data_IF_999029828929
#
_entry.id   IF_999029828929
#
_cell.length_a   1.000
_cell.length_b   1.000
_cell.length_c   1.000
_cell.angle_alpha   90.00
_cell.angle_beta   90.00
_cell.angle_gamma   90.00
#
_symmetry.space_group_name_H-M   'P 1'
#
loop_
_entity.id
_entity.type
_entity.pdbx_description
1 polymer ?
#
# COMPACT_ATOMS: atom_id res chain seq x y z
N UNK A 1 -23.19 -22.80 -10.98
CA UNK A 1 -21.77 -22.46 -11.25
C UNK A 1 -21.55 -23.86 -10.50
N UNK A 2 -20.89 -25.11 -11.39
CA UNK A 2 -20.48 -26.36 -10.49
C UNK A 2 -18.85 -25.78 -9.92
N UNK A 3 -18.69 -26.01 -8.68
CA UNK A 3 -17.79 -26.08 -7.75
C UNK A 3 -16.86 -27.25 -8.86
N UNK A 4 -15.34 -26.91 -8.91
CA UNK A 4 -14.43 -27.49 -9.44
C UNK A 4 -13.98 -28.32 -8.40
N UNK A 5 -14.19 -29.95 -8.14
CA UNK A 5 -13.82 -30.40 -7.47
C UNK A 5 -12.45 -30.12 -7.20
N UNK A 6 -12.81 -29.96 -5.88
CA UNK A 6 -11.84 -29.25 -4.98
C UNK A 6 -9.99 -30.65 -4.82
N UNK A 7 -9.12 -30.21 -5.51
CA UNK A 7 -7.68 -31.13 -5.66
C UNK A 7 -6.83 -30.55 -4.08
N UNK A 8 -7.42 -30.95 -3.06
CA UNK A 8 -7.58 -30.52 -1.49
C UNK A 8 -7.81 -31.67 -0.90
N UNK A 9 -6.43 -32.40 -0.21
CA UNK A 9 -6.54 -33.66 0.90
C UNK A 9 -6.14 -32.93 2.49
N UNK A 10 -6.82 -33.63 3.41
CA UNK A 10 -6.05 -33.07 4.33
C UNK A 10 -5.81 -34.29 5.07
N UNK A 11 -4.89 -34.25 6.19
CA UNK A 11 -4.26 -34.80 7.24
C UNK A 11 -4.23 -35.04 8.45
N UNK A 12 -4.80 -35.54 9.65
CA UNK A 12 -4.89 -35.06 11.06
C UNK A 12 -2.95 -35.59 11.76
N UNK A 13 -2.28 -34.41 12.29
CA UNK A 13 -0.70 -34.79 13.03
C UNK A 13 -0.93 -34.48 14.44
N UNK A 14 -0.26 -34.86 15.15
CA UNK A 14 0.76 -33.91 16.21
C UNK A 14 1.80 -33.34 16.14
N UNK A 15 2.27 -32.54 16.97
CA UNK A 15 3.01 -32.02 17.20
C UNK A 15 4.50 -32.14 16.82
N UNK A 16 4.92 -33.22 16.97
CA UNK A 16 6.05 -33.60 16.62
C UNK A 16 5.91 -34.50 14.91
N UNK A 17 4.90 -34.93 14.57
CA UNK A 17 4.68 -35.12 12.91
C UNK A 17 5.26 -34.15 12.52
N UNK A 18 4.51 -32.84 12.75
CA UNK A 18 3.88 -31.48 12.12
C UNK A 18 5.35 -31.19 11.46
N UNK A 19 6.49 -31.11 12.91
CA UNK A 19 8.07 -31.07 12.81
C UNK A 19 8.46 -31.70 11.43
N UNK A 20 8.36 -32.85 11.67
CA UNK A 20 9.24 -33.65 10.71
C UNK A 20 8.66 -33.51 9.03
N UNK A 21 6.97 -33.35 8.86
CA UNK A 21 6.57 -32.81 7.90
C UNK A 21 7.03 -31.30 7.70
N UNK A 22 7.35 -30.45 8.54
CA UNK A 22 7.92 -29.01 7.89
C UNK A 22 9.42 -29.05 7.59
N UNK A 23 10.06 -29.72 7.72
CA UNK A 23 11.36 -30.34 7.65
C UNK A 23 11.68 -30.95 6.10
N UNK A 24 10.36 -31.94 5.70
CA UNK A 24 10.22 -32.22 4.34
C UNK A 24 10.76 -33.92 4.94
N UNK A 25 10.88 -34.30 6.19
CA UNK A 25 11.14 -35.59 6.43
C UNK A 25 10.08 -36.84 5.99
N UNK A 26 8.54 -36.08 6.28
CA UNK A 26 7.45 -36.72 5.88
C UNK A 26 6.85 -35.53 4.89
N UNK A 27 5.93 -36.65 4.05
CA UNK A 27 5.20 -36.12 2.58
C UNK A 27 3.66 -36.52 2.86
N UNK A 28 3.05 -35.81 1.83
CA UNK A 28 1.30 -36.39 2.25
C UNK A 28 1.12 -37.89 1.50
N UNK A 29 2.18 -38.32 1.23
CA UNK A 29 2.32 -39.57 1.04
C UNK A 29 2.26 -40.63 1.70
N UNK A 30 3.43 -40.44 3.36
CA UNK A 30 3.56 -40.71 4.30
C UNK A 30 2.40 -40.74 5.55
N UNK A 31 1.43 -40.01 4.95
CA UNK A 31 0.73 -39.61 5.80
C UNK A 31 -1.17 -39.96 5.26
N UNK A 32 -2.49 -40.30 6.56
CA UNK A 32 -2.77 -40.56 6.09
C UNK A 32 -3.72 -39.55 5.44
N UNK A 33 -4.09 -39.32 4.50
CA UNK A 33 -4.56 -38.17 3.45
C UNK A 33 -5.94 -38.88 2.80
N UNK A 34 -7.32 -37.48 3.33
CA UNK A 34 -8.21 -37.99 3.12
C UNK A 34 -8.58 -36.74 2.07
N UNK A 35 -9.66 -36.72 1.11
CA UNK A 35 -10.20 -36.23 0.46
C UNK A 35 -11.09 -35.09 1.43
N UNK A 36 -11.08 -33.60 0.70
CA UNK A 36 -11.61 -32.69 1.67
C UNK A 36 -12.93 -32.15 1.11
N UNK A 37 -13.56 -32.81 1.72
CA UNK A 37 -15.41 -32.91 1.60
C UNK A 37 -15.90 -31.91 2.62
N UNK A 38 -15.38 -31.96 3.69
CA UNK A 38 -15.33 -30.95 4.93
C UNK A 38 -14.25 -30.86 6.15
N UNK A 39 -13.81 -29.67 6.49
CA UNK A 39 -13.16 -29.89 7.88
C UNK A 39 -13.51 -30.85 8.83
N UNK A 40 -12.46 -32.16 9.35
CA UNK A 40 -13.04 -32.95 10.26
C UNK A 40 -12.88 -32.05 11.19
N UNK A 41 -13.84 -32.46 12.44
CA UNK A 41 -14.28 -32.03 13.63
C UNK A 41 -12.97 -32.14 14.26
N UNK A 42 -11.96 -31.29 14.90
CA UNK A 42 -10.74 -31.23 15.70
C UNK A 42 -11.57 -32.30 17.07
N UNK A 43 -11.05 -33.38 17.27
CA UNK A 43 -11.51 -34.18 18.07
C UNK A 43 -10.85 -33.69 19.55
N UNK A 44 -9.20 -33.09 19.87
CA UNK A 44 -8.64 -32.17 20.76
C UNK A 44 -7.85 -31.54 20.40
N UNK A 45 -7.65 -30.83 20.87
CA UNK A 45 -6.79 -29.30 20.66
C UNK A 45 -4.67 -29.32 20.88
N UNK A 46 -4.80 -30.76 20.23
CA UNK A 46 -3.58 -31.31 20.33
C UNK A 46 -3.21 -31.58 19.04
N UNK A 47 -3.99 -32.05 17.87
CA UNK A 47 -3.51 -32.10 16.58
C UNK A 47 -3.83 -31.03 15.83
N UNK A 48 -3.02 -30.86 14.57
CA UNK A 48 -3.42 -29.56 13.50
C UNK A 48 -4.29 -30.52 13.04
N UNK A 49 -4.88 -29.97 11.64
CA UNK A 49 -5.21 -30.17 10.83
C UNK A 49 -4.12 -29.59 9.26
N UNK A 50 -3.85 -30.51 8.31
CA UNK A 50 -2.35 -29.78 7.64
C UNK A 50 -3.20 -30.56 5.95
N UNK A 51 -3.59 -29.22 5.48
CA UNK A 51 -4.06 -29.12 3.99
C UNK A 51 -3.35 -28.99 2.98
N UNK A 52 -3.20 -29.89 1.71
CA UNK A 52 -2.44 -30.29 0.68
C UNK A 52 -2.96 -30.14 -0.64
N UNK A 53 -2.21 -30.16 -1.69
CA UNK A 53 -2.77 -29.99 -2.99
C UNK A 53 -2.22 -31.82 -3.13
N UNK A 54 -3.17 -32.39 -3.90
CA UNK A 54 -3.20 -34.04 -4.13
C UNK A 54 -1.92 -34.94 -3.94
N UNK A 55 -0.99 -34.14 -4.24
CA UNK A 55 0.61 -34.63 -4.05
C UNK A 55 1.81 -33.37 -3.62
N UNK A 56 1.45 -32.51 -3.20
CA UNK A 56 2.23 -31.24 -2.70
C UNK A 56 3.48 -31.81 -2.10
N UNK A 57 4.35 -31.37 -1.69
CA UNK A 57 5.85 -31.59 -1.13
C UNK A 57 6.06 -30.97 0.04
N UNK A 58 4.63 -30.10 0.22
CA UNK A 58 4.66 -29.48 1.39
C UNK A 58 2.49 -29.12 1.84
N UNK A 59 2.53 -29.18 2.94
CA UNK A 59 1.32 -28.78 3.35
C UNK A 59 0.98 -26.75 2.48
N UNK A 60 -0.18 -26.82 2.01
CA UNK A 60 -0.54 -25.14 1.68
C UNK A 60 -0.98 -24.37 2.88
N UNK A 61 -1.44 -25.23 3.97
CA UNK A 61 -2.10 -24.37 4.57
C UNK A 61 -2.51 -25.14 6.52
N UNK A 62 -2.26 -25.06 7.51
CA UNK A 62 -2.12 -25.50 8.58
C UNK A 62 -3.43 -24.74 9.02
N UNK A 63 -4.40 -25.89 9.56
CA UNK A 63 -5.35 -25.29 10.51
C UNK A 63 -5.52 -25.71 11.93
N UNK A 64 -6.13 -24.62 12.52
CA UNK A 64 -6.16 -25.27 14.05
C UNK A 64 -7.49 -25.03 14.37
N UNK A 65 -7.83 -25.03 16.08
CA UNK A 65 -8.87 -24.99 16.65
C UNK A 65 -9.55 -23.83 16.79
N UNK A 66 -8.50 -22.76 17.25
CA UNK A 66 -8.81 -21.72 17.98
C UNK A 66 -7.22 -20.65 17.68
N UNK A 67 -7.73 -19.16 17.80
CA UNK A 67 -6.84 -18.06 18.04
C UNK A 67 -5.58 -18.30 18.90
N UNK A 68 -6.29 -19.03 19.96
CA UNK A 68 -5.76 -19.76 21.36
C UNK A 68 -4.47 -21.15 20.91
N UNK A 69 -4.83 -21.51 20.40
CA UNK A 69 -4.28 -22.87 19.49
C UNK A 69 -3.21 -22.65 18.62
N UNK A 70 -3.14 -21.61 17.66
CA UNK A 70 -2.53 -20.69 17.17
C UNK A 70 -1.34 -20.32 17.36
N UNK A 71 -1.46 -19.52 18.62
CA UNK A 71 -0.56 -18.81 19.35
C UNK A 71 0.55 -19.55 20.06
N UNK A 72 -0.10 -20.85 20.86
CA UNK A 72 0.72 -21.92 21.57
C UNK A 72 1.44 -22.33 20.13
N UNK A 73 1.01 -22.80 19.42
CA UNK A 73 1.75 -23.43 18.25
C UNK A 73 2.86 -22.56 17.84
N UNK A 74 2.56 -21.37 17.46
CA UNK A 74 3.81 -19.98 17.23
C UNK A 74 4.70 -19.93 18.46
N UNK A 75 4.22 -20.21 19.28
CA UNK A 75 5.05 -19.75 20.46
C UNK A 75 6.16 -21.01 20.66
N UNK A 76 5.33 -22.31 20.48
CA UNK A 76 6.65 -23.65 20.29
C UNK A 76 7.13 -23.62 18.98
N UNK A 77 6.80 -23.28 18.39
CA UNK A 77 7.66 -23.22 17.13
C UNK A 77 9.38 -22.18 16.98
N UNK A 78 8.93 -21.00 18.08
CA UNK A 78 9.70 -20.39 18.24
C UNK A 78 10.80 -20.78 19.28
N UNK A 79 10.30 -21.62 20.12
CA UNK A 79 11.14 -22.19 20.96
C UNK A 79 11.53 -23.25 20.58
N UNK A 80 11.69 -24.16 19.75
CA UNK A 80 11.83 -25.41 19.89
C UNK A 80 12.34 -25.80 18.25
N UNK A 81 11.84 -24.44 17.15
CA UNK A 81 12.17 -24.52 16.12
C UNK A 81 12.57 -23.72 15.40
N UNK A 82 13.25 -22.70 15.68
CA UNK A 82 13.51 -21.45 14.85
C UNK A 82 14.45 -21.47 13.48
N UNK A 83 14.37 -22.72 13.38
CA UNK A 83 14.70 -23.18 12.04
C UNK A 83 13.96 -23.21 10.88
N UNK A 84 12.37 -23.70 11.30
CA UNK A 84 11.35 -23.34 10.60
C UNK A 84 10.70 -21.60 10.75
N UNK A 85 10.84 -21.24 11.11
CA UNK A 85 10.42 -19.69 11.33
C UNK A 85 10.92 -18.81 10.26
N UNK A 86 10.04 -18.02 9.68
CA UNK A 86 8.32 -17.91 9.68
C UNK A 86 7.87 -18.66 9.01
N UNK A 87 7.01 -19.06 9.36
CA UNK A 87 6.02 -20.94 9.09
C UNK A 87 5.33 -20.42 8.36
N UNK A 88 4.42 -18.89 8.09
CA UNK A 88 3.74 -18.67 7.36
C UNK A 88 4.28 -17.80 5.97
N UNK A 89 5.49 -18.17 5.71
CA UNK A 89 6.42 -17.59 4.48
C UNK A 89 6.22 -19.08 3.61
N UNK A 90 6.07 -19.93 3.84
CA UNK A 90 5.37 -21.57 3.63
C UNK A 90 3.95 -22.07 3.19
N UNK A 91 2.89 -21.61 4.16
CA UNK A 91 1.76 -22.07 4.22
C UNK A 91 0.86 -21.01 4.94
N UNK A 92 -0.32 -21.24 4.85
CA UNK A 92 -1.12 -20.44 5.65
C UNK A 92 -1.38 -21.13 6.89
N UNK A 93 -1.51 -19.78 8.09
CA UNK A 93 -1.94 -20.77 9.29
C UNK A 93 -3.14 -19.81 9.95
N UNK A 94 -4.45 -21.02 9.56
CA UNK A 94 -5.66 -20.58 9.87
C UNK A 94 -6.37 -20.71 11.17
N UNK A 95 -7.18 -20.67 12.07
CA UNK A 95 -8.33 -21.22 12.67
C UNK A 95 -8.99 -21.86 11.75
N UNK A 96 -9.74 -22.91 12.65
CA UNK A 96 -10.91 -23.37 11.69
C UNK A 96 -11.86 -22.65 11.10
N UNK A 97 -12.34 -21.47 11.95
CA UNK A 97 -13.71 -20.72 11.59
C UNK A 97 -12.79 -19.99 10.17
N UNK A 98 -11.24 -19.14 10.58
CA UNK A 98 -10.47 -18.52 8.85
C UNK A 98 -10.94 -19.41 8.30
N UNK A 99 -10.50 -20.96 7.64
CA UNK A 99 -10.81 -21.66 6.74
C UNK A 99 -11.90 -21.77 6.50
N UNK A 100 -13.15 -22.04 7.22
CA UNK A 100 -14.38 -22.01 6.87
C UNK A 100 -14.75 -20.81 6.19
N UNK A 101 -14.17 -19.64 6.68
CA UNK A 101 -14.57 -18.08 6.06
C UNK A 101 -14.20 -17.63 4.67
N UNK A 102 -12.90 -18.67 4.49
CA UNK A 102 -12.23 -18.06 3.37
C UNK A 102 -12.30 -19.57 2.34
N UNK A 103 -12.55 -20.97 2.67
CA UNK A 103 -12.79 -21.54 1.47
C UNK A 103 -14.21 -21.89 0.69
N UNK A 104 -15.21 -21.96 2.15
CA UNK A 104 -16.40 -21.90 1.65
C UNK A 104 -16.90 -21.44 0.28
N UNK A 105 -16.34 -20.35 -0.01
CA UNK A 105 -16.78 -19.53 -1.46
C UNK A 105 -15.44 -19.49 -2.24
N UNK A 106 -14.47 -20.58 -2.38
CA UNK A 106 -13.56 -20.50 -3.45
C UNK A 106 -12.91 -19.26 -3.23
N UNK A 107 -11.78 -19.05 -4.44
CA UNK A 107 -11.21 -18.01 -4.97
C UNK A 107 -12.32 -16.70 -4.96
N UNK A 108 -11.38 -15.44 -3.61
CA UNK A 108 -12.07 -14.45 -3.23
C UNK A 108 -11.93 -13.50 -4.45
N UNK A 109 -12.81 -12.75 -4.88
CA UNK A 109 -11.94 -12.34 -5.82
C UNK A 109 -13.04 -10.51 -4.97
N UNK A 110 -11.53 -9.66 -5.04
CA UNK A 110 -11.49 -8.38 -4.63
C UNK A 110 -12.55 -7.09 -5.24
N UNK A 111 -13.52 -6.78 -4.94
CA UNK A 111 -14.21 -5.54 -5.14
C UNK A 111 -14.11 -4.54 -4.38
N UNK A 112 -13.96 -3.49 -4.80
CA UNK A 112 -13.89 -1.69 -4.53
C UNK A 112 -15.19 -1.64 -5.22
N UNK A 113 -15.93 -2.01 -5.56
CA UNK A 113 -17.53 -1.24 -6.12
C UNK A 113 -17.27 0.06 -6.83
N UNK A 114 -16.30 0.01 -7.76
CA UNK A 114 -16.53 1.33 -8.98
C UNK A 114 -15.69 2.29 -8.51
N UNK A 115 -15.27 1.69 -6.98
CA UNK A 115 -14.09 3.11 -6.99
C UNK A 115 -12.64 3.09 -7.07
N UNK A 116 -12.64 1.95 -8.00
CA UNK A 116 -11.11 1.62 -7.85
C UNK A 116 -10.12 2.58 -8.57
N UNK A 117 -10.60 3.54 -9.17
CA UNK A 117 -9.35 4.42 -9.70
C UNK A 117 -9.08 5.37 -8.53
N UNK A 118 -10.36 5.78 -8.01
CA UNK A 118 -10.14 6.46 -6.74
C UNK A 118 -9.65 6.35 -5.23
N UNK A 119 -9.53 4.83 -4.98
CA UNK A 119 -8.49 3.63 -4.22
C UNK A 119 -7.03 4.08 -4.87
N UNK A 120 -6.84 3.91 -6.09
CA UNK A 120 -5.72 4.26 -6.81
C UNK A 120 -5.04 5.42 -6.59
N UNK A 121 -5.88 6.13 -6.61
CA UNK A 121 -5.03 7.75 -6.75
C UNK A 121 -5.02 8.23 -5.21
N UNK A 122 -5.23 7.60 -4.58
CA UNK A 122 -5.58 7.96 -2.86
C UNK A 122 -3.85 6.83 -2.40
N UNK A 123 -3.84 5.72 -2.93
CA UNK A 123 -2.68 5.04 -2.98
C UNK A 123 -1.27 5.86 -3.08
N UNK A 124 -1.57 6.27 -4.34
CA UNK A 124 -0.29 6.84 -4.49
C UNK A 124 0.38 8.28 -4.26
N UNK A 125 -0.81 9.14 -3.93
CA UNK A 125 -0.78 10.66 -3.25
C UNK A 125 -0.73 10.11 -1.90
N UNK A 126 -0.46 9.43 -0.98
CA UNK A 126 0.11 8.67 0.40
C UNK A 126 1.23 7.94 0.05
N UNK A 127 1.56 7.42 -0.92
CA UNK A 127 3.24 7.03 -1.73
C UNK A 127 4.13 8.56 -1.65
N UNK A 128 3.13 9.20 -2.79
CA UNK A 128 4.16 10.53 -2.55
C UNK A 128 4.02 11.28 -1.53
N UNK A 129 3.43 11.49 -0.42
CA UNK A 129 3.56 11.94 0.77
C UNK A 129 4.48 11.07 1.47
N UNK A 130 4.43 10.11 2.01
CA UNK A 130 4.86 9.15 2.61
C UNK A 130 6.25 8.95 2.30
N UNK A 131 6.79 8.94 1.19
CA UNK A 131 8.20 8.71 0.46
C UNK A 131 8.27 10.18 0.26
N UNK A 132 7.99 11.42 0.51
CA UNK A 132 8.54 12.79 -0.15
C UNK A 132 8.91 12.97 -1.47
N UNK A 133 8.27 12.12 -2.27
CA UNK A 133 8.83 11.99 -3.67
C UNK A 133 7.86 11.67 -4.53
N UNK A 134 8.61 12.37 -6.11
CA UNK A 134 7.94 12.95 -7.22
C UNK A 134 7.18 11.41 -7.81
N UNK A 135 6.14 11.71 -8.48
CA UNK A 135 5.53 10.74 -8.73
C UNK A 135 6.15 9.77 -9.62
N UNK A 136 7.09 10.30 -10.91
CA UNK A 136 8.09 9.45 -11.59
C UNK A 136 9.17 8.84 -10.67
N UNK A 137 9.24 9.10 -9.47
CA UNK A 137 10.24 8.31 -8.81
C UNK A 137 9.95 7.60 -7.67
N UNK A 138 8.50 7.32 -8.20
CA UNK A 138 7.96 6.42 -6.76
C UNK A 138 8.28 4.63 -7.59
N UNK A 139 8.13 3.79 -6.37
CA UNK A 139 8.26 2.55 -6.67
C UNK A 139 7.06 1.86 -6.14
N UNK A 140 6.50 0.45 -7.24
CA UNK A 140 5.79 -0.12 -6.38
C UNK A 140 5.63 -0.68 -4.94
N UNK A 141 7.02 -0.99 -4.54
CA UNK A 141 7.09 -1.23 -3.31
C UNK A 141 6.64 0.11 -2.29
N UNK A 142 6.79 1.34 -2.30
CA UNK A 142 6.43 2.25 -1.68
C UNK A 142 4.83 2.32 -1.79
N UNK A 143 4.15 2.54 -2.79
CA UNK A 143 2.41 2.27 -2.67
C UNK A 143 2.29 1.08 -1.83
N UNK A 144 2.83 0.05 -2.06
CA UNK A 144 2.25 -1.17 -1.14
C UNK A 144 2.72 -0.69 0.25
N UNK A 145 3.45 0.11 0.69
CA UNK A 145 3.74 -0.11 1.91
C UNK A 145 2.74 1.31 2.69
N UNK A 146 1.78 1.29 1.77
CA UNK A 146 0.88 2.59 2.25
C UNK A 146 -0.18 2.06 3.03
N UNK A 147 -0.87 3.08 4.26
CA UNK A 147 -1.96 2.81 4.53
C UNK A 147 -2.98 3.12 4.20
N UNK A 148 -2.93 3.60 3.22
CA UNK A 148 -4.12 3.46 1.97
C UNK A 148 -3.62 2.33 1.30
N UNK A 149 -2.82 1.57 0.82
CA UNK A 149 -2.71 0.45 0.26
C UNK A 149 -3.60 -0.84 0.76
N UNK A 150 -3.13 -0.62 2.35
CA UNK A 150 -3.54 -2.05 3.07
C UNK A 150 -4.93 -1.98 3.95
N UNK A 151 -5.77 -0.46 3.66
CA UNK A 151 -7.05 -0.09 3.79
C UNK A 151 -7.94 -1.01 3.01
N UNK A 152 -7.22 -0.39 1.47
CA UNK A 152 -8.13 -0.57 0.16
C UNK A 152 -8.28 -2.15 0.02
N UNK A 153 -7.09 -2.83 -0.21
CA UNK A 153 -6.78 -4.47 -0.32
C UNK A 153 -7.41 -5.04 0.67
N UNK A 154 -7.19 -5.10 2.09
CA UNK A 154 -8.43 -5.22 3.04
C UNK A 154 -10.02 -5.22 2.91
N UNK A 155 -10.33 -3.77 2.34
CA UNK A 155 -11.60 -3.59 2.33
C UNK A 155 -12.28 -4.15 1.14
N UNK A 156 -11.24 -4.85 0.21
CA UNK A 156 -11.48 -5.32 -1.54
C UNK A 156 -11.88 -6.73 -1.36
N UNK A 157 -11.17 -7.28 -0.19
CA UNK A 157 -11.43 -8.36 0.39
C UNK A 157 -12.27 -9.00 1.57
N UNK A 158 -12.86 -8.22 1.97
CA UNK A 158 -13.42 -8.50 3.24
C UNK A 158 -14.41 -7.40 3.66
N UNK A 159 -14.55 -6.54 2.97
CA UNK A 159 -15.28 -5.36 3.33
C UNK A 159 -14.40 -4.04 4.03
N UNK A 160 -15.49 -2.70 4.36
CA UNK A 160 -14.64 -1.57 4.40
C UNK A 160 -14.48 -2.04 6.07
N UNK A 161 -15.11 -2.59 6.97
CA UNK A 161 -14.76 -2.80 8.68
C UNK A 161 -13.40 -3.42 8.64
N UNK A 162 -12.87 -3.93 7.43
CA UNK A 162 -11.93 -4.52 7.83
C UNK A 162 -10.67 -4.47 7.09
N UNK A 163 -11.61 -2.98 6.49
CA UNK A 163 -10.26 -1.70 5.71
C UNK A 163 -9.95 -1.43 6.65
N UNK A 164 -10.57 -0.48 7.60
CA UNK A 164 -10.11 0.23 8.20
C UNK A 164 -9.82 -0.81 10.17
N UNK A 165 -9.53 -1.75 9.90
CA UNK A 165 -8.87 -2.45 11.14
C UNK A 165 -7.70 -2.61 10.79
N UNK A 166 -7.16 -2.80 9.23
CA UNK A 166 -5.72 -2.84 8.70
C UNK A 166 -4.68 -1.86 8.77
N UNK A 167 -5.11 -0.64 9.17
CA UNK A 167 -4.10 0.24 9.88
C UNK A 167 -4.02 -0.15 11.08
N UNK A 168 -4.41 -0.89 12.29
CA UNK A 168 -4.00 -0.99 13.52
C UNK A 168 -3.13 -1.96 13.22
N UNK A 169 -3.19 -3.60 12.62
CA UNK A 169 -2.35 -4.02 12.05
C UNK A 169 -1.10 -3.69 11.46
N UNK A 170 -1.65 -2.63 10.24
CA UNK A 170 0.05 -2.59 10.06
C UNK A 170 0.94 -1.66 10.55
N UNK A 171 -0.13 -0.46 11.65
CA UNK A 171 0.90 -0.63 12.75
C UNK A 171 1.98 -0.88 13.74
N UNK A 172 1.03 -2.02 13.77
CA UNK A 172 1.81 -3.11 14.78
C UNK A 172 2.83 -3.57 13.91
N UNK A 173 2.83 -3.79 12.95
CA UNK A 173 3.37 -4.80 12.49
C UNK A 173 5.13 -3.65 12.37
N UNK A 174 4.80 -2.79 11.68
CA UNK A 174 5.77 -1.80 11.55
C UNK A 174 6.27 -0.65 13.09
N UNK A 175 5.60 -1.44 14.60
CA UNK A 175 5.95 -1.19 15.80
C UNK A 175 7.27 -2.26 15.89
N UNK A 176 7.07 -3.57 14.99
CA UNK A 176 7.42 -4.45 15.83
C UNK A 176 9.20 -4.70 15.06
N UNK A 177 8.85 -4.77 13.72
CA UNK A 177 9.71 -4.39 12.26
C UNK A 177 10.89 -3.73 12.01
N UNK A 178 10.21 -2.61 12.68
CA UNK A 178 11.02 -0.86 13.08
C UNK A 178 11.33 -0.53 14.15
N UNK A 179 11.14 -1.25 15.03
CA UNK A 179 11.62 -0.74 16.79
C UNK A 179 10.95 0.60 17.36
N UNK A 180 9.89 0.56 16.41
CA UNK A 180 9.49 2.19 16.58
C UNK A 180 8.92 2.08 18.33
N UNK A 181 9.29 3.24 18.72
CA UNK A 181 8.24 3.36 20.40
C UNK A 181 6.55 3.73 20.12
N UNK A 182 6.04 2.76 19.99
CA UNK A 182 4.35 2.93 19.94
C UNK A 182 3.93 4.37 20.11
N UNK A 183 3.78 4.81 19.00
CA UNK A 183 2.68 6.42 18.75
C UNK A 183 1.49 6.23 19.12
N UNK A 184 0.80 6.79 19.69
CA UNK A 184 -0.33 6.79 20.21
C UNK A 184 -1.07 6.64 18.60
N UNK A 185 -2.65 6.02 19.12
CA UNK A 185 -3.67 5.38 18.21
C UNK A 185 -3.47 6.00 17.30
N UNK A 186 -3.16 5.03 16.03
CA UNK A 186 -2.65 5.56 14.71
C UNK A 186 -3.91 6.49 14.21
N UNK A 187 -2.93 7.42 13.74
CA UNK A 187 -4.13 8.41 13.13
C UNK A 187 -4.68 8.65 12.14
N UNK A 188 -5.93 7.93 11.40
CA UNK A 188 -6.50 7.63 9.67
C UNK A 188 -6.55 8.97 9.26
N UNK A 189 -6.37 8.59 7.73
CA UNK A 189 -6.69 9.93 7.09
C UNK A 189 -7.79 9.87 6.74
N UNK A 190 -8.40 11.34 6.98
CA UNK A 190 -9.72 11.31 7.18
C UNK A 190 -10.08 11.54 5.12
N UNK A 191 -9.09 11.17 4.36
CA UNK A 191 -9.80 11.08 2.84
C UNK A 191 -10.28 9.51 2.44
N UNK A 192 -8.83 8.48 3.77
CA UNK A 192 -9.44 6.97 3.31
C UNK A 192 -10.47 6.42 3.86
N UNK A 193 -10.81 6.93 5.12
CA UNK A 193 -12.30 6.63 5.96
C UNK A 193 -13.51 7.54 5.20
N UNK A 194 -13.19 8.60 4.42
CA UNK A 194 -14.44 8.89 3.42
C UNK A 194 -14.29 7.80 2.79
N UNK A 195 -13.32 7.38 1.40
CA UNK A 195 -13.45 6.15 0.72
C UNK A 195 -14.27 5.43 1.19
N UNK A 196 -13.65 4.81 2.35
CA UNK A 196 -14.33 3.25 2.87
C UNK A 196 -15.77 3.35 3.45
N UNK A 197 -15.98 4.73 4.16
CA UNK A 197 -17.70 4.90 4.17
C UNK A 197 -18.21 5.05 2.55
N UNK A 198 -17.91 5.18 1.43
CA UNK A 198 -18.48 5.29 0.30
C UNK A 198 -18.96 3.76 -0.37
N UNK A 199 -18.42 2.71 0.41
CA UNK A 199 -18.27 1.54 -0.07
C UNK A 199 -19.86 0.54 0.32
N UNK A 200 -20.47 -0.57 -0.08
CA UNK A 200 -21.38 -1.06 0.64
C UNK A 200 -21.02 -1.79 1.98
N UNK A 201 -21.99 -1.37 3.17
CA UNK A 201 -22.06 -2.18 4.27
C UNK A 201 -21.06 -1.05 5.49
N UNK A 202 -20.80 0.13 4.87
CA UNK A 202 -19.92 0.85 5.82
C UNK A 202 -20.61 1.51 6.72
N UNK A 203 -20.69 2.08 7.57
CA UNK A 203 -21.02 3.04 8.81
C UNK A 203 -20.75 4.76 8.76
N UNK A 204 -22.06 5.36 8.83
CA UNK A 204 -21.77 6.60 8.59
C UNK A 204 -20.78 7.30 9.53
N UNK A 205 -20.58 8.25 9.09
CA UNK A 205 -19.72 9.27 10.43
C UNK A 205 -20.30 9.83 11.43
N UNK A 206 -20.24 10.52 12.15
CA UNK A 206 -20.84 11.22 12.79
C UNK A 206 -20.68 12.80 13.22
N UNK A 207 -19.38 13.22 11.92
CA UNK A 207 -19.63 14.85 11.84
C UNK A 207 -20.01 15.50 10.88
N UNK A 208 -20.69 16.73 11.00
CA UNK A 208 -21.52 17.30 10.16
C UNK A 208 -20.52 17.69 8.56
N UNK A 209 -19.80 18.46 8.81
CA UNK A 209 -18.42 18.18 7.74
C UNK A 209 -18.50 16.87 6.85
N UNK A 210 -17.97 15.77 7.79
CA UNK A 210 -17.76 14.76 7.19
C UNK A 210 -18.93 14.28 6.50
N UNK A 211 -20.12 14.03 6.62
CA UNK A 211 -21.17 13.85 6.08
C UNK A 211 -21.05 14.82 4.93
N UNK A 212 -21.71 16.27 4.99
CA UNK A 212 -21.30 17.06 4.05
C UNK A 212 -20.25 16.18 2.98
N UNK A 213 -19.15 15.89 3.19
CA UNK A 213 -17.96 15.81 2.10
C UNK A 213 -18.21 14.26 1.79
N UNK A 214 -18.86 13.24 2.28
CA UNK A 214 -19.45 11.91 1.78
C UNK A 214 -20.46 12.62 1.10
N UNK A 215 -21.83 12.80 1.14
CA UNK A 215 -22.31 13.18 0.19
C UNK A 215 -22.21 13.76 -1.00
N UNK A 216 -20.84 14.71 -0.95
CA UNK A 216 -20.52 14.96 -2.09
C UNK A 216 -20.11 14.53 -3.18
N UNK A 217 -18.86 13.38 -2.18
CA UNK A 217 -18.00 11.96 -2.71
C UNK A 217 -19.31 11.47 -3.36
N UNK A 218 -20.36 10.74 -2.77
CA UNK A 218 -21.03 10.41 -3.52
C UNK A 218 -21.53 10.38 -4.68
N UNK A 219 -22.07 12.04 -5.05
CA UNK A 219 -22.70 12.40 -5.72
C UNK A 219 -21.54 12.42 -7.62
N UNK A 220 -20.86 12.44 -6.94
CA UNK A 220 -19.97 12.01 -8.28
C UNK A 220 -19.82 10.82 -8.67
N UNK A 221 -19.71 9.78 -7.27
CA UNK A 221 -19.74 8.53 -7.72
C UNK A 221 -20.89 7.97 -8.91
N UNK A 222 -22.14 8.78 -8.46
CA UNK A 222 -23.20 8.46 -8.94
C UNK A 222 -23.61 9.04 -10.51
N UNK A 223 -22.79 10.14 -10.30
CA UNK A 223 -22.79 11.30 -11.99
C UNK A 223 -22.77 10.34 -12.90
N UNK A 224 -24.46 10.54 -13.63
CA UNK A 224 -23.56 9.52 -14.83
C UNK A 224 -23.64 11.13 -16.21
N UNK A 225 -22.87 12.09 -15.85
CA UNK A 225 -22.48 13.10 -16.62
C UNK A 225 -20.74 12.59 -17.39
N UNK A 226 -20.58 13.22 -18.31
CA UNK A 226 -18.68 12.82 -18.47
C UNK A 226 -17.95 13.44 -17.80
N UNK A 227 -18.39 14.67 -16.85
CA UNK A 227 -17.64 15.11 -15.92
C UNK A 227 -18.39 15.13 -14.49
N UNK A 228 -18.16 14.31 -13.33
CA UNK A 228 -18.74 14.46 -12.38
C UNK A 228 -18.62 15.75 -11.78
N UNK A 229 -20.05 16.39 -11.00
CA UNK A 229 -19.99 17.60 -10.65
C UNK A 229 -20.65 17.70 -9.01
N UNK A 230 -20.34 18.23 -8.05
CA UNK A 230 -21.13 18.56 -7.00
C UNK A 230 -22.35 19.23 -7.22
N UNK A 231 -23.57 18.98 -6.98
CA UNK A 231 -24.75 19.18 -7.21
C UNK A 231 -24.75 20.68 -6.66
N UNK A 232 -25.91 21.31 -7.10
CA UNK A 232 -26.09 22.88 -6.77
C UNK A 232 -26.65 23.00 -4.98
N UNK A 233 -27.24 21.88 -4.76
CA UNK A 233 -27.64 21.81 -3.28
C UNK A 233 -26.71 21.96 -1.90
N UNK A 234 -25.79 20.62 -2.56
CA UNK A 234 -24.44 20.52 -1.80
C UNK A 234 -23.35 21.94 -1.61
N UNK A 235 -23.26 22.57 -2.94
CA UNK A 235 -22.94 23.20 -2.96
C UNK A 235 -23.35 24.85 -2.39
N UNK A 236 -24.35 24.85 -2.05
CA UNK A 236 -24.84 25.80 -1.16
C UNK A 236 -25.01 25.35 0.46
N UNK A 237 -24.50 24.27 0.99
CA UNK A 237 -23.95 23.81 2.23
C UNK A 237 -22.57 24.09 2.50
N UNK A 238 -21.60 24.41 1.11
CA UNK A 238 -20.85 24.37 1.44
C UNK A 238 -20.44 25.82 1.36
N UNK A 239 -21.46 27.03 1.06
CA UNK A 239 -20.73 28.61 0.45
C UNK A 239 -21.60 28.86 1.94
N UNK A 240 -22.81 27.99 2.68
CA UNK A 240 -23.30 28.22 4.19
C UNK A 240 -21.78 28.00 5.34
N UNK A 241 -20.79 27.53 5.08
CA UNK A 241 -19.88 27.42 6.06
C UNK A 241 -18.90 28.08 5.84
N UNK A 242 -18.61 28.37 4.55
CA UNK A 242 -17.65 29.44 4.40
C UNK A 242 -17.56 30.10 2.37
N UNK A 243 -17.79 31.44 2.76
CA UNK A 243 -18.63 32.36 1.33
C UNK A 243 -17.67 32.41 0.50
N UNK A 244 -16.10 31.48 0.75
CA UNK A 244 -15.06 31.63 0.02
C UNK A 244 -15.15 30.70 -0.74
N UNK A 245 -16.35 29.76 -1.04
CA UNK A 245 -16.35 28.89 -1.79
C UNK A 245 -17.81 29.21 -2.49
N UNK A 246 -17.99 30.63 -2.89
CA UNK A 246 -19.00 30.80 -3.66
C UNK A 246 -18.73 30.57 -5.53
N UNK A 247 -17.52 30.04 -5.87
CA UNK A 247 -17.47 29.85 -7.26
C UNK A 247 -17.35 28.32 -7.31
N UNK A 248 -17.46 27.38 -6.23
CA UNK A 248 -17.74 25.98 -6.50
C UNK A 248 -18.31 25.59 -7.11
N UNK A 249 -19.59 25.88 -7.36
CA UNK A 249 -20.38 25.73 -8.51
C UNK A 249 -20.00 26.20 -10.14
N UNK A 250 -19.25 27.17 -10.40
CA UNK A 250 -18.89 27.29 -11.89
C UNK A 250 -17.70 26.70 -12.24
N UNK A 251 -17.31 25.79 -11.24
CA UNK A 251 -15.89 25.52 -11.16
C UNK A 251 -15.21 24.74 -12.57
N UNK A 252 -16.68 24.09 -13.56
CA UNK A 252 -16.10 23.23 -14.38
C UNK A 252 -16.53 24.50 -16.12
N UNK A 253 -16.98 25.36 -15.32
CA UNK A 253 -17.15 26.75 -16.22
C UNK A 253 -15.75 27.54 -16.40
N UNK A 254 -15.08 27.73 -15.54
CA UNK A 254 -14.40 28.27 -15.31
C UNK A 254 -12.80 27.94 -15.97
N UNK A 255 -12.59 29.11 -16.98
CA UNK A 255 -10.93 28.60 -17.52
C UNK A 255 -9.89 28.00 -15.89
N UNK A 256 -9.08 27.27 -16.70
CA UNK A 256 -7.86 26.85 -15.89
C UNK A 256 -7.39 28.01 -14.70
N UNK A 257 -6.41 29.22 -15.36
CA UNK A 257 -6.20 30.51 -14.68
C UNK A 257 -7.20 30.47 -13.30
N UNK A 258 -8.56 30.99 -13.89
CA UNK A 258 -9.31 31.06 -12.94
C UNK A 258 -9.52 30.07 -11.61
N UNK A 259 -9.73 29.04 -11.96
CA UNK A 259 -9.60 27.99 -11.10
C UNK A 259 -8.21 28.31 -10.37
N UNK A 260 -7.34 28.40 -10.82
CA UNK A 260 -6.15 28.12 -10.04
C UNK A 260 -5.86 29.53 -8.89
N UNK A 261 -6.26 30.68 -9.30
CA UNK A 261 -6.75 32.02 -8.84
C UNK A 261 -7.86 31.84 -7.64
N UNK A 262 -8.91 30.51 -7.58
CA UNK A 262 -9.65 30.24 -6.87
C UNK A 262 -8.87 29.32 -6.13
N UNK A 263 -8.24 28.50 -6.39
CA UNK A 263 -7.62 27.68 -5.28
C UNK A 263 -6.64 28.78 -4.95
N UNK A 264 -6.50 29.39 -4.97
CA UNK A 264 -5.27 30.58 -4.22
C UNK A 264 -6.38 31.32 -2.89
N UNK A 265 -7.51 31.92 -3.41
CA UNK A 265 -8.38 31.91 -2.19
C UNK A 265 -8.83 31.42 -1.02
N UNK A 266 -9.23 29.89 -1.58
CA UNK A 266 -9.11 28.75 -0.94
C UNK A 266 -7.77 28.58 0.02
N UNK A 267 -7.00 28.58 -0.43
CA UNK A 267 -5.41 28.22 0.21
C UNK A 267 -5.32 29.64 1.73
N UNK A 268 -5.38 30.36 0.98
CA UNK A 268 -5.61 31.62 2.19
C UNK A 268 -6.25 31.74 3.25
N UNK A 269 -7.62 31.45 2.79
CA UNK A 269 -8.83 31.02 3.65
C UNK A 269 -8.24 29.71 4.72
N UNK A 270 -7.87 28.85 4.12
CA UNK A 270 -7.00 27.35 5.01
C UNK A 270 -6.32 27.87 6.34
N UNK A 271 -5.45 29.12 6.49
CA UNK A 271 -4.98 29.93 7.03
C UNK A 271 -5.60 29.72 8.14
N UNK A 272 -6.50 30.64 8.18
CA UNK A 272 -7.33 31.11 8.93
C UNK A 272 -8.43 30.49 9.88
N UNK A 273 -8.66 29.41 9.12
CA UNK A 273 -9.91 28.50 9.06
C UNK A 273 -10.41 27.95 10.46
N UNK A 274 -11.54 27.56 10.90
CA UNK A 274 -11.44 27.14 12.13
C UNK A 274 -10.78 25.70 12.49
N UNK A 275 -9.85 24.97 13.20
CA UNK A 275 -9.69 23.61 12.98
C UNK A 275 -10.69 22.36 12.69
N UNK A 276 -11.94 22.37 13.36
CA UNK A 276 -13.29 22.17 12.97
C UNK A 276 -13.64 21.92 10.95
N UNK A 277 -13.48 23.13 10.44
CA UNK A 277 -13.40 23.22 9.03
C UNK A 277 -12.54 22.57 7.94
N UNK A 278 -10.64 22.27 8.89
CA UNK A 278 -10.41 22.61 8.15
C UNK A 278 -9.98 21.25 7.24
N UNK A 279 -11.14 19.89 7.19
CA UNK A 279 -11.44 18.59 6.35
C UNK A 279 -12.07 19.42 5.42
N UNK A 280 -13.03 20.23 5.23
CA UNK A 280 -13.75 20.65 4.33
C UNK A 280 -13.13 21.28 3.33
N UNK A 281 -12.28 22.45 4.04
CA UNK A 281 -11.23 22.93 3.01
C UNK A 281 -10.19 22.45 2.45
N UNK A 282 -9.92 21.47 2.98
CA UNK A 282 -8.61 20.62 2.34
C UNK A 282 -9.66 19.52 1.25
N UNK A 283 -10.71 19.14 1.60
CA UNK A 283 -11.78 18.45 0.38
C UNK A 283 -11.76 19.27 -0.73
N UNK A 284 -12.02 20.85 -0.49
CA UNK A 284 -12.80 21.74 -1.76
C UNK A 284 -11.12 22.00 -2.54
N UNK A 285 -10.19 22.25 -1.68
CA UNK A 285 -9.06 22.26 -2.11
C UNK A 285 -8.51 21.44 -3.25
N UNK A 286 -8.72 19.97 -3.01
CA UNK A 286 -8.14 19.23 -3.42
C UNK A 286 -9.42 18.83 -4.61
N UNK A 287 -10.88 18.95 -4.54
CA UNK A 287 -11.35 18.55 -5.68
C UNK A 287 -11.41 19.51 -6.61
N UNK A 288 -10.86 21.40 -6.46
CA UNK A 288 -10.44 22.19 -7.19
C UNK A 288 -9.26 21.71 -7.93
N UNK A 289 -8.38 21.26 -7.31
CA UNK A 289 -6.66 20.61 -8.30
C UNK A 289 -7.23 19.63 -9.21
N UNK A 290 -7.94 18.51 -9.19
CA UNK A 290 -8.68 17.56 -9.66
C UNK A 290 -9.22 18.18 -11.06
N UNK A 291 -9.65 19.42 -11.08
CA UNK A 291 -10.22 19.97 -11.84
C UNK A 291 -9.28 20.80 -12.63
N UNK A 292 -8.60 21.45 -12.64
CA UNK A 292 -7.45 22.80 -12.85
C UNK A 292 -6.94 22.15 -14.71
N UNK A 293 -6.58 20.72 -14.71
CA UNK A 293 -6.03 20.10 -15.64
C UNK A 293 -6.13 18.67 -16.03
N UNK A 294 -6.77 18.02 -15.42
CA UNK A 294 -6.72 16.51 -15.21
C UNK A 294 -5.73 15.44 -15.51
N UNK A 295 -4.53 16.27 -14.98
CA UNK A 295 -3.39 15.25 -15.49
C UNK A 295 -2.78 15.84 -13.58
N UNK A 296 -1.74 14.51 -13.81
CA UNK A 296 -0.62 14.36 -12.18
C UNK A 296 0.00 15.71 -12.53
N UNK A 297 0.73 16.11 -13.47
CA UNK A 297 1.34 17.68 -12.96
C UNK A 297 0.88 18.27 -12.24
N UNK A 298 -0.49 19.03 -11.83
CA UNK A 298 -1.49 19.67 -11.27
C UNK A 298 -1.16 19.16 -9.28
N UNK A 299 -0.80 17.82 -9.56
CA UNK A 299 -0.91 17.29 -7.51
C UNK A 299 0.41 18.75 -7.22
N UNK A 300 0.91 19.26 -8.04
CA UNK A 300 2.46 20.29 -7.00
C UNK A 300 1.71 21.02 -6.87
N UNK A 301 -0.02 21.50 -6.94
CA UNK A 301 -0.02 23.08 -6.55
C UNK A 301 -0.76 22.70 -5.58
N UNK A 302 -0.52 21.14 -4.69
CA UNK A 302 -0.92 20.58 -3.23
C UNK A 302 0.44 21.29 -2.31
N UNK A 303 1.52 21.39 -2.84
CA UNK A 303 2.66 21.36 -2.29
C UNK A 303 2.76 22.46 -1.21
N UNK A 304 2.07 23.50 -1.51
CA UNK A 304 2.50 24.98 -0.91
C UNK A 304 1.00 24.79 0.29
N UNK A 305 0.32 23.58 0.18
CA UNK A 305 -0.79 23.85 1.41
C UNK A 305 -0.40 23.19 3.00
N UNK A 306 -0.50 24.02 4.24
CA UNK A 306 -0.25 23.32 5.40
C UNK A 306 -0.24 22.05 5.26
N UNK A 307 -1.54 21.28 5.01
CA UNK A 307 -2.00 20.04 4.99
C UNK A 307 -2.01 19.43 3.64
N UNK A 308 -1.15 19.34 3.11
CA UNK A 308 -0.63 18.76 1.75
C UNK A 308 -1.20 18.06 1.49
N UNK A 309 -0.59 16.32 2.42
CA UNK A 309 -0.86 15.38 2.21
C UNK A 309 -2.51 15.37 2.24
N UNK A 310 -3.37 15.80 3.25
CA UNK A 310 -4.99 15.48 2.95
C UNK A 310 -5.77 16.50 1.62
N UNK A 311 -4.87 17.27 1.10
CA UNK A 311 -5.23 17.89 -0.25
C UNK A 311 -4.73 17.25 -1.65
N UNK A 312 -3.64 16.27 -1.29
CA UNK A 312 -3.19 16.14 -2.46
C UNK A 312 -3.73 14.86 -2.42
N UNK A 313 -4.30 13.94 -1.32
CA UNK A 313 -5.21 12.93 -1.27
C UNK A 313 -6.59 13.26 -1.71
N UNK A 314 -6.94 14.56 -1.17
CA UNK A 314 -8.21 14.79 -2.66
C UNK A 314 -8.04 14.90 -3.72
N UNK A 315 -6.99 15.46 -4.04
CA UNK A 315 -7.15 16.06 -5.30
C UNK A 315 -7.01 14.73 -6.69
N UNK A 316 -6.37 13.39 -5.59
CA UNK A 316 -6.16 12.16 -6.53
C UNK A 316 -7.49 11.62 -6.37
N UNK A 317 -7.97 11.62 -5.52
CA UNK A 317 -9.72 10.64 -4.74
C UNK A 317 -10.59 11.50 -5.49
N UNK A 318 -10.76 12.57 -5.90
CA UNK A 318 -12.07 13.25 -6.45
C UNK A 318 -11.90 13.45 -7.80
N UNK A 319 -10.09 13.20 -8.30
CA UNK A 319 -10.40 13.31 -9.92
C UNK A 319 -10.69 11.55 -10.64
N UNK A 320 -10.71 10.50 -9.24
CA UNK A 320 -10.53 8.99 -9.71
C UNK A 320 -11.92 8.72 -9.24
N UNK A 321 -13.13 9.52 -8.65
CA UNK A 321 -14.39 9.35 -8.37
C UNK A 321 -15.45 9.44 -9.78
N UNK A 322 -15.87 8.48 -9.81
CA UNK A 322 -16.63 8.48 -11.09
C UNK A 322 -16.49 8.14 -12.16
N UNK A 323 -14.88 7.44 -12.48
CA UNK A 323 -13.94 7.11 -13.41
C UNK A 323 -13.95 5.37 -13.87
N UNK A 324 -14.56 4.95 -14.42
CA UNK A 324 -14.49 3.72 -15.09
C UNK A 324 -12.73 3.28 -15.46
N UNK A 325 -12.30 4.18 -16.22
CA UNK A 325 -11.27 3.44 -17.25
C UNK A 325 -10.00 4.20 -16.28
N UNK A 326 -9.22 4.10 -16.02
CA UNK A 326 -8.08 4.74 -15.25
C UNK A 326 -6.51 3.74 -15.52
N UNK A 327 -6.94 2.89 -15.72
CA UNK A 327 -6.00 1.84 -15.62
C UNK A 327 -4.78 1.04 -16.38
N UNK A 328 -4.99 1.68 -17.20
CA UNK A 328 -4.00 1.47 -18.58
C UNK A 328 -2.48 2.50 -18.58
N UNK A 329 -3.12 3.72 -18.44
CA UNK A 329 -1.74 4.50 -18.64
C UNK A 329 -2.14 5.83 -17.58
N UNK A 330 -2.37 5.94 -16.52
CA UNK A 330 -2.56 6.13 -14.78
C UNK A 330 -1.27 6.32 -14.37
N UNK A 331 -0.52 7.53 -13.95
CA UNK A 331 0.40 7.32 -13.11
C UNK A 331 1.83 6.84 -13.67
N UNK A 332 1.63 7.45 -15.13
CA UNK A 332 3.37 6.30 -15.90
C UNK A 332 3.55 5.11 -16.18
N UNK A 333 2.50 4.61 -15.63
CA UNK A 333 2.13 3.13 -15.80
C UNK A 333 2.04 2.19 -14.49
N UNK A 334 2.22 2.61 -13.47
CA UNK A 334 2.72 2.66 -12.07
C UNK A 334 1.06 2.17 -11.54
N UNK A 335 -0.10 3.14 -11.77
CA UNK A 335 -1.02 2.78 -11.83
C UNK A 335 -1.89 1.14 -11.96
N UNK A 336 -1.33 0.37 -13.30
CA UNK A 336 -1.40 -0.63 -13.43
C UNK A 336 -1.03 -2.13 -12.66
N UNK A 337 0.37 -1.34 -12.50
CA UNK A 337 0.78 -2.50 -10.97
C UNK A 337 0.47 -2.43 -10.16
N UNK A 338 0.26 -1.27 -8.92
CA UNK A 338 -0.94 -1.11 -8.02
C UNK A 338 -2.01 -1.80 -8.10
N UNK A 339 -2.81 -1.45 -8.94
CA UNK A 339 -4.07 -2.11 -9.38
C UNK A 339 -4.02 -3.68 -9.62
N UNK A 340 -3.03 -4.23 -10.06
CA UNK A 340 -2.63 -5.47 -10.01
C UNK A 340 -2.70 -5.95 -8.57
N UNK A 341 -1.93 -5.38 -7.99
CA UNK A 341 -1.68 -6.17 -6.20
C UNK A 341 -2.95 -5.71 -5.69
N UNK A 342 -3.90 -5.06 -5.73
CA UNK A 342 -5.22 -4.24 -4.99
C UNK A 342 -6.17 -5.30 -5.20
N UNK A 343 -6.18 -5.78 -6.54
CA UNK A 343 -7.23 -6.87 -7.08
C UNK A 343 -7.08 -7.99 -7.57
N UNK A 344 -5.42 -8.71 -7.16
CA UNK A 344 -5.62 -9.90 -7.27
C UNK A 344 -6.57 -10.94 -6.17
N UNK A 345 -6.81 -12.16 -6.84
CA UNK A 345 -8.13 -12.96 -6.39
C UNK A 345 -6.98 -13.54 -5.44
N UNK A 346 -7.72 -13.76 -4.13
CA UNK A 346 -7.16 -14.82 -2.82
C UNK A 346 -7.73 -16.42 -2.96
N UNK A 347 -6.77 -17.08 -3.42
CA UNK A 347 -7.22 -18.53 -3.32
C UNK A 347 -6.30 -19.29 -2.42
N UNK A 348 -7.26 -20.06 -1.25
CA UNK A 348 -6.88 -20.81 -0.39
C UNK A 348 -5.24 -21.81 -1.19
N UNK A 349 -5.92 -22.08 -2.71
CA UNK A 349 -5.29 -23.06 -2.95
C UNK A 349 -3.50 -22.79 -3.59
N UNK A 350 -3.19 -21.54 -3.37
CA UNK A 350 -1.89 -20.85 -3.90
C UNK A 350 -1.14 -21.02 -2.54
N UNK A 351 0.13 -21.06 -2.23
CA UNK A 351 0.78 -20.78 -1.38
C UNK A 351 1.16 -19.48 -0.91
N UNK A 352 1.48 -18.91 0.01
CA UNK A 352 1.42 -17.67 0.60
C UNK A 352 2.67 -16.72 0.02
N UNK A 353 2.23 -15.55 -0.37
CA UNK A 353 3.38 -14.56 -0.79
C UNK A 353 3.80 -13.76 0.03
N UNK A 354 3.77 -13.68 0.75
CA UNK A 354 4.22 -12.91 2.42
C UNK A 354 5.25 -14.04 2.85
N UNK A 355 6.24 -12.86 3.75
CA UNK A 355 7.58 -13.29 3.81
C UNK A 355 7.31 -13.89 5.70
N UNK A 356 5.76 -13.03 6.00
CA UNK A 356 5.89 -13.27 7.28
C UNK A 356 4.37 -12.78 7.51
N UNK A 357 3.65 -13.58 8.08
CA UNK A 357 2.44 -12.79 8.78
C UNK A 357 2.43 -11.93 9.98
N UNK A 358 1.60 -11.19 10.30
CA UNK A 358 1.35 -9.79 11.58
C UNK A 358 1.06 -11.21 12.59
N UNK A 359 0.82 -12.49 12.66
CA UNK A 359 0.53 -12.83 13.76
C UNK A 359 1.89 -13.68 14.16
N UNK A 360 2.85 -14.10 13.17
CA UNK A 360 4.02 -14.28 13.58
C UNK A 360 5.28 -13.33 14.19
N UNK A 361 4.93 -12.21 13.72
CA UNK A 361 5.43 -10.57 13.94
C UNK A 361 4.90 -10.64 15.76
N UNK A 362 3.98 -10.52 15.96
CA UNK A 362 3.71 -10.65 17.43
C UNK A 362 4.19 -11.55 18.55
N UNK A 363 5.12 -12.55 17.86
CA UNK A 363 5.78 -13.68 18.73
C UNK A 363 6.89 -12.97 18.38
N UNK A 364 7.77 -12.65 17.38
CA UNK A 364 8.69 -11.96 17.67
C UNK A 364 9.49 -10.48 18.44
N UNK A 365 8.24 -10.20 18.95
CA UNK A 365 8.48 -8.81 19.97
C UNK A 365 9.12 -9.49 21.43
N UNK A 366 9.17 -10.86 21.28
CA UNK A 366 9.52 -11.69 22.79
C UNK A 366 11.22 -11.68 22.27
N UNK A 367 11.26 -11.78 21.39
CA UNK A 367 13.05 -12.40 21.11
C UNK A 367 14.12 -10.94 21.02
N UNK A 368 13.57 -9.82 21.34
CA UNK A 368 14.59 -8.72 21.47
C UNK A 368 15.23 -8.74 19.70
N UNK A 369 14.24 -8.60 18.66
CA UNK A 369 14.26 -7.72 17.75
C UNK A 369 15.23 -8.20 16.73
N UNK A 370 15.93 -9.10 16.93
CA UNK A 370 16.44 -9.83 15.80
C UNK A 370 15.94 -10.75 14.90
N UNK A 371 15.91 -10.60 13.39
CA UNK A 371 14.95 -10.83 12.64
C UNK A 371 15.17 -12.55 12.56
N UNK A 372 14.70 -13.60 13.19
CA UNK A 372 15.43 -14.92 12.75
C UNK A 372 15.27 -15.35 11.27
N UNK A 373 14.99 -14.95 10.16
CA UNK A 373 14.28 -15.36 9.31
C UNK A 373 15.44 -13.89 8.01
N UNK A 374 15.17 -15.09 6.64
CA UNK A 374 15.66 -14.38 5.76
C UNK A 374 14.16 -13.86 4.71
N UNK A 375 14.60 -12.57 4.34
CA UNK A 375 13.00 -12.02 3.70
C UNK A 375 13.65 -11.74 1.94
N UNK A 376 12.55 -11.62 1.44
CA UNK A 376 12.37 -11.16 0.14
C UNK A 376 13.47 -10.44 -0.67
N UNK A 377 13.31 -9.09 0.35
CA UNK A 377 14.31 -8.07 0.15
C UNK A 377 14.96 -7.91 1.37
N UNK A 378 16.57 -7.30 1.31
CA UNK A 378 17.35 -6.84 1.76
C UNK A 378 16.57 -6.21 2.88
N UNK A 379 15.95 -5.11 2.89
CA UNK A 379 15.40 -3.64 3.24
C UNK A 379 14.03 -3.59 3.57
N UNK A 380 13.20 -4.67 3.67
CA UNK A 380 11.73 -4.75 3.27
C UNK A 380 11.17 -6.78 3.78
N UNK A 381 9.95 -6.56 4.17
CA UNK A 381 9.39 -7.64 4.18
C UNK A 381 8.07 -7.43 3.14
N UNK A 382 7.31 -8.53 3.16
CA UNK A 382 6.00 -8.39 2.99
C UNK A 382 5.52 -9.04 3.87
N UNK A 383 4.51 -8.53 4.47
CA UNK A 383 4.03 -8.47 5.91
C UNK A 383 2.29 -9.04 4.97
N UNK A 384 1.88 -9.84 5.84
CA UNK A 384 0.60 -10.66 5.14
C UNK A 384 -0.41 -10.21 6.68
N UNK A 385 -1.14 -8.99 6.50
CA UNK A 385 -1.64 -8.34 7.93
C UNK A 385 -3.11 -9.25 8.07
N UNK A 386 -3.67 -9.81 7.04
CA UNK A 386 -4.88 -11.32 6.83
C UNK A 386 -4.22 -12.32 5.39
N UNK A 387 -4.80 -13.04 5.37
CA UNK A 387 -4.66 -13.91 4.15
C UNK A 387 -4.81 -12.94 3.01
N UNK A 388 -4.34 -12.41 1.75
CA UNK A 388 -4.36 -12.16 1.05
C UNK A 388 -3.93 -10.09 0.97
N UNK A 389 -3.99 -9.73 1.75
CA UNK A 389 -3.65 -8.29 2.35
C UNK A 389 -1.82 -8.31 2.68
N UNK A 390 -1.31 -8.32 1.56
CA UNK A 390 0.25 -8.47 1.53
C UNK A 390 0.73 -6.73 1.31
N UNK A 391 1.42 -6.19 2.83
CA UNK A 391 1.86 -5.17 2.17
C UNK A 391 3.45 -4.95 2.28
N UNK A 392 3.84 -3.73 2.09
CA UNK A 392 5.52 -3.99 2.20
C UNK A 392 5.86 -3.20 3.52
N UNK A 393 6.52 -3.74 4.42
CA UNK A 393 7.31 -2.92 5.57
C UNK A 393 8.77 -2.90 5.29
N UNK A 394 9.25 -2.08 5.54
CA UNK A 394 10.74 -1.35 5.85
C UNK A 394 11.16 -2.12 7.28
N UNK A 395 12.73 -2.77 6.67
CA UNK A 395 12.61 -3.12 8.10
C UNK A 395 14.19 -2.29 8.30
N UNK A 396 14.78 -2.22 9.64
CA UNK A 396 15.77 -1.77 10.27
C UNK A 396 17.03 -2.23 9.95
N UNK A 397 17.93 -1.69 9.17
CA UNK A 397 19.44 -2.41 9.28
C UNK A 397 20.11 -2.80 10.47
N UNK A 398 19.84 -3.58 11.18
CA UNK A 398 20.73 -3.51 12.38
C UNK A 398 22.32 -3.79 12.43
N UNK A 399 22.68 -4.18 11.38
CA UNK A 399 24.12 -4.01 11.20
C UNK A 399 24.78 -3.00 11.70
N UNK A 400 23.75 -1.90 10.38
CA UNK A 400 24.54 -0.12 10.37
C UNK A 400 24.58 0.56 11.75
N UNK A 401 23.75 0.17 12.67
CA UNK A 401 23.48 0.11 14.27
C UNK A 401 24.39 -0.15 15.08
N UNK A 402 25.34 -0.44 14.70
CA UNK A 402 25.74 -1.63 16.10
C UNK A 402 27.60 -1.16 15.75
N UNK A 403 27.53 0.16 14.57
CA UNK A 403 29.16 0.54 14.70
C UNK A 403 29.61 1.95 14.80
N UNK A 404 27.55 2.70 15.20
CA UNK A 404 28.00 4.30 15.28
C UNK A 404 28.16 4.35 17.04
N UNK A 405 28.66 3.65 18.39
CA UNK A 405 28.78 4.70 19.52
C UNK A 405 29.95 5.62 19.17
N UNK A 406 29.45 6.85 18.97
CA UNK A 406 30.62 8.17 19.10
C UNK A 406 30.33 8.65 20.05
N UNK A 407 31.13 9.30 20.95
CA UNK A 407 30.75 9.64 22.41
C UNK A 407 29.97 10.95 22.14
N UNK A 408 28.97 11.32 23.12
CA UNK A 408 28.27 12.45 23.02
C UNK A 408 29.44 13.82 22.94
N UNK A 409 28.91 14.53 21.75
CA UNK A 409 28.85 15.98 21.98
C UNK A 409 27.63 16.71 21.66
N UNK A 410 27.40 17.43 22.74
CA UNK A 410 26.52 18.83 22.73
C UNK A 410 27.43 19.46 21.64
N UNK A 411 26.78 19.89 20.52
CA UNK A 411 26.98 21.00 20.14
C UNK A 411 25.93 21.97 19.12
N UNK A 412 25.22 22.82 19.70
CA UNK A 412 24.91 24.19 18.59
C UNK A 412 24.45 23.70 16.95
N UNK A 413 23.68 24.68 16.44
CA UNK A 413 23.44 24.57 15.38
C UNK A 413 24.58 25.57 14.84
N UNK A 414 25.27 25.12 13.98
CA UNK A 414 25.89 25.50 12.29
C UNK A 414 26.49 23.97 11.51
N UNK A 415 25.32 23.98 10.32
CA UNK A 415 26.10 22.88 9.27
C UNK A 415 27.90 23.54 9.18
N UNK A 416 28.36 22.65 9.04
CA UNK A 416 29.69 22.22 8.02
C UNK A 416 29.24 21.99 6.52
N UNK A 417 28.67 23.34 5.70
CA UNK A 417 29.08 22.88 4.57
C UNK A 417 30.49 22.11 3.94
N UNK A 418 30.23 20.90 3.68
CA UNK A 418 31.54 20.24 2.45
C UNK A 418 31.71 21.19 1.34
N UNK A 419 32.78 22.31 1.51
CA UNK A 419 33.36 23.12 0.35
C UNK A 419 34.53 22.18 0.54
N UNK A 420 34.47 21.37 -0.77
CA UNK A 420 35.83 20.87 -1.66
C UNK A 420 36.81 21.90 -1.79
N UNK A 421 37.66 22.09 -1.27
CA UNK A 421 38.25 23.34 -1.76
C UNK A 421 39.51 22.45 -2.72
N UNK A 422 39.31 22.03 -3.90
CA UNK A 422 40.43 21.92 -4.60
C UNK A 422 41.00 22.91 -4.99
N UNK A 423 42.08 22.95 -5.17
CA UNK A 423 43.30 23.98 -5.46
C UNK A 423 43.39 24.03 -6.75
N UNK A 424 43.33 25.25 -7.22
CA UNK A 424 43.42 25.74 -9.02
C UNK A 424 44.40 24.51 -9.87
N UNK A 425 45.42 24.30 -9.47
CA UNK A 425 46.43 23.22 -9.84
C UNK A 425 45.70 21.62 -9.79
N UNK A 426 45.26 21.13 -8.98
CA UNK A 426 44.57 19.81 -9.10
C UNK A 426 43.33 19.89 -10.03
N UNK A 427 42.90 21.12 -9.95
CA UNK A 427 41.60 21.40 -11.16
C UNK A 427 42.27 20.66 -12.41
N UNK A 428 43.50 21.96 -12.72
CA UNK A 428 44.36 21.83 -14.37
C UNK A 428 44.89 20.91 -14.33
N UNK A 429 45.38 19.48 -13.41
CA UNK A 429 45.94 18.46 -13.59
C UNK A 429 44.56 17.52 -13.33
N UNK A 430 43.64 17.88 -13.43
CA UNK A 430 42.31 17.14 -13.85
C UNK A 430 42.22 17.15 -14.84
N UNK A 431 42.00 18.35 -15.70
CA UNK A 431 41.31 18.88 -16.85
C UNK A 431 42.20 18.01 -18.01
N UNK A 432 43.62 18.03 -17.67
CA UNK A 432 44.76 18.03 -18.97
C UNK A 432 44.67 15.98 -18.83
N UNK A 433 44.42 15.83 -17.58
CA UNK A 433 44.18 14.34 -17.60
C UNK A 433 43.00 13.48 -18.78
N UNK A 434 41.57 14.60 -18.27
CA UNK A 434 40.56 13.95 -19.02
C UNK A 434 40.44 14.56 -20.66
N UNK A 435 41.13 15.82 -20.99
CA UNK A 435 40.96 16.30 -22.02
C UNK A 435 41.25 15.34 -23.35
N UNK A 436 42.33 14.29 -23.06
CA UNK A 436 42.32 13.59 -24.50
C UNK A 436 41.42 12.22 -24.25
N UNK A 437 40.89 12.35 -23.35
CA UNK A 437 40.34 11.10 -23.42
C UNK A 437 38.81 11.62 -24.34
N UNK A 438 38.28 12.81 -23.38
CA UNK A 438 37.22 13.43 -24.44
C UNK A 438 37.30 13.67 -25.75
N UNK A 439 38.39 14.15 -26.00
CA UNK A 439 38.73 13.78 -27.58
C UNK A 439 38.71 12.88 -28.54
N UNK A 440 39.38 11.78 -28.16
CA UNK A 440 39.36 10.19 -28.36
C UNK A 440 37.35 10.18 -28.63
N UNK A 441 36.98 10.31 -27.74
CA UNK A 441 35.19 10.23 -27.78
C UNK A 441 34.42 11.06 -28.53
N UNK A 442 34.95 12.39 -28.79
CA UNK A 442 34.23 12.83 -29.94
C UNK A 442 34.60 12.94 -31.12
N UNK A 443 35.58 12.67 -31.36
CA UNK A 443 36.31 12.11 -32.56
C UNK A 443 35.99 10.84 -33.11
N UNK A 444 35.18 9.77 -32.45
CA UNK A 444 35.24 8.17 -32.26
C UNK A 444 33.72 8.74 -32.62
N UNK A 445 32.62 9.41 -31.87
CA UNK A 445 31.33 9.91 -32.39
C UNK A 445 31.08 10.32 -33.39
N UNK A 446 32.12 11.54 -33.92
CA UNK A 446 32.06 12.20 -35.18
C UNK A 446 31.98 11.49 -36.73
N UNK A 447 33.21 10.23 -36.68
CA UNK A 447 32.87 9.35 -37.22
C UNK A 447 32.14 8.57 -37.49
N UNK A 448 31.15 7.54 -36.97
CA UNK A 448 29.81 7.39 -36.92
C UNK A 448 28.65 8.21 -37.12
N UNK A 449 28.53 9.48 -37.45
CA UNK A 449 27.39 10.16 -37.73
C UNK A 449 27.41 11.14 -39.15
N UNK A 450 28.64 9.92 -39.85
CA UNK A 450 28.47 10.81 -41.73
C UNK A 450 27.64 9.49 -42.15
N UNK A 451 27.48 8.28 -41.79
CA UNK A 451 26.57 7.14 -42.54
C UNK A 451 25.13 7.09 -42.42
N UNK A 452 24.67 8.65 -42.60
CA UNK A 452 22.76 7.79 -42.28
C UNK A 452 22.28 9.83 -43.35
N UNK A 453 22.84 10.35 -44.49
CA UNK A 453 21.63 10.90 -44.99
C UNK A 453 21.02 10.19 -46.78
N UNK A 454 20.80 9.42 -46.91
CA UNK A 454 19.94 8.91 -47.83
C UNK A 454 18.85 9.67 -48.35
N UNK A 455 19.12 9.84 -49.43
CA UNK A 455 18.19 11.42 -50.45
C UNK A 455 17.06 10.21 -50.67
N UNK A 456 15.59 10.28 -50.15
CA UNK A 456 14.53 10.51 -50.96
C UNK A 456 14.42 11.53 -51.89
N UNK A 457 14.44 10.97 -53.01
CA UNK A 457 13.82 11.37 -53.80
C UNK A 457 12.42 11.43 -54.46
N UNK A 458 11.58 12.19 -54.36
CA UNK A 458 10.28 11.86 -54.91
C UNK A 458 10.24 11.82 -56.52
N UNK A 459 9.61 11.15 -57.21
CA UNK A 459 9.48 11.59 -58.83
C UNK A 459 7.73 11.54 -58.65
N UNK A 460 7.83 12.32 -59.95
CA UNK A 460 6.28 12.38 -60.41
C UNK A 460 5.16 13.24 -59.71
#
# INVERSE_FOLDING_TARGET
MMMSKSDLSFSLVGREELASVLRGESGARDLATQEMIALPREKTAKHQILIWHEQGPRPIAIVVSSVQARDELLAWLVTFHGDLAPLTSWCYLLTSEDFERYHRNGSRYPTLNGLEAAWLGAIIADAMTSSRSELSSLSLSVCLSTETFAVARAAALYGPKNGLSAVEQLETAKQVLQQRAGSGRAKRNFATEVLASLMPGSVSRPSRNGDLVSAACRSLVLSSHDIPSIPDQLVREFINVSPVFDQLGLIEKMPAESRVRFLRLIKEATNDAFPGDAELYNFVAGYVISRIGGAERDFRLAQDFKNREEVLAWAAIAGGLGVETFWTNAFEGLGRLVAKELLRPLSLDEFPDADISLDEIRHLEATNGKLPFRTTSRNSAIVALQPGVNVTVALIDTDRSSTRTLPHTQKDSSQPQMLLDFSPAQIEGLVERLLPLLERRLNTTAKSGKYSRSTSKLSK
#
